data_IF_302106932811
#
_entry.id   IF_302106932811
#
_cell.length_a   1.000
_cell.length_b   1.000
_cell.length_c   1.000
_cell.angle_alpha   90.00
_cell.angle_beta   90.00
_cell.angle_gamma   90.00
#
_symmetry.space_group_name_H-M   'P 1'
#
loop_
_entity.id
_entity.type
_entity.pdbx_description
1 polymer ?
#
# COMPACT_ATOMS: atom_id res chain seq x y z
N UNK A 1 15.54 7.15 12.05
CA UNK A 1 14.66 6.68 10.67
C UNK A 1 13.66 6.11 10.63
N UNK A 2 12.69 6.72 10.03
CA UNK A 2 11.09 6.69 9.76
C UNK A 2 10.93 5.02 9.82
N UNK A 3 9.32 4.84 10.35
CA UNK A 3 8.96 3.25 10.64
C UNK A 3 7.77 3.63 10.60
N UNK A 4 7.13 2.74 9.63
CA UNK A 4 5.64 2.53 9.14
C UNK A 4 5.11 0.70 9.83
N UNK A 5 4.06 1.29 10.75
CA UNK A 5 2.85 0.55 11.03
C UNK A 5 1.88 -0.06 10.40
N UNK A 6 1.56 -0.94 9.71
CA UNK A 6 0.45 -1.27 9.33
C UNK A 6 -0.52 -2.56 10.03
N UNK A 7 -1.56 -1.68 10.83
CA UNK A 7 -2.12 -2.42 11.75
C UNK A 7 -3.55 -2.72 10.94
N UNK A 8 -3.67 -4.33 10.76
CA UNK A 8 -4.51 -4.71 9.95
C UNK A 8 -5.99 -4.74 10.77
N UNK A 9 -5.75 -4.83 11.97
CA UNK A 9 -6.98 -5.49 12.87
C UNK A 9 -7.75 -3.76 13.04
N UNK A 10 -7.37 -2.75 12.86
CA UNK A 10 -7.94 -1.23 13.50
C UNK A 10 -8.13 -0.59 11.81
N UNK A 11 -7.47 -1.34 10.95
CA UNK A 11 -7.10 -0.51 9.23
C UNK A 11 -6.31 0.95 9.50
N UNK A 12 -5.39 0.96 10.11
CA UNK A 12 -4.82 2.02 10.54
C UNK A 12 -3.16 1.79 10.32
N UNK A 13 -2.74 3.08 9.88
CA UNK A 13 -1.48 2.99 9.28
C UNK A 13 -0.66 4.49 10.50
N UNK A 14 0.21 3.93 10.98
CA UNK A 14 1.15 5.11 11.57
C UNK A 14 2.49 5.11 11.17
N UNK A 15 2.98 6.43 11.51
CA UNK A 15 4.32 6.58 11.05
C UNK A 15 5.39 6.98 12.19
N UNK A 16 5.96 6.50 12.40
CA UNK A 16 7.13 6.72 13.48
C UNK A 16 8.44 7.67 12.99
N UNK A 17 8.97 8.31 13.74
CA UNK A 17 10.79 8.57 13.81
C UNK A 17 11.70 7.59 13.40
N UNK A 18 11.10 6.46 14.54
CA UNK A 18 11.85 5.65 14.23
C UNK A 18 11.24 4.47 15.35
N UNK A 19 11.74 3.18 14.82
CA UNK A 19 10.77 2.08 15.90
C UNK A 19 11.16 2.74 17.49
N UNK A 20 9.92 2.07 17.89
CA UNK A 20 9.98 2.16 19.30
C UNK A 20 9.25 4.00 19.85
N UNK A 21 9.26 4.55 18.76
CA UNK A 21 9.01 6.54 19.27
C UNK A 21 7.35 6.37 19.19
N UNK A 22 6.95 7.64 19.58
CA UNK A 22 5.32 7.94 19.88
C UNK A 22 5.26 8.43 18.00
N UNK A 23 3.86 7.70 17.39
CA UNK A 23 3.48 7.89 16.47
C UNK A 23 3.15 9.99 15.83
N UNK A 24 3.94 9.67 14.80
CA UNK A 24 3.95 11.46 14.49
C UNK A 24 2.88 11.57 13.41
N UNK A 25 2.06 10.30 12.77
CA UNK A 25 1.00 10.44 11.83
C UNK A 25 0.30 9.45 12.13
N UNK A 26 -0.79 9.55 11.85
CA UNK A 26 -1.65 8.37 11.61
C UNK A 26 -2.81 8.34 10.80
N UNK A 27 -3.33 7.40 10.05
CA UNK A 27 -4.87 7.37 9.14
C UNK A 27 -4.73 6.09 8.75
N UNK A 28 -6.16 6.42 8.14
CA UNK A 28 -7.13 4.89 7.92
C UNK A 28 -6.89 4.54 6.57
N UNK A 29 -6.75 3.31 6.17
CA UNK A 29 -6.69 2.52 5.32
C UNK A 29 -7.06 0.96 4.83
N UNK A 30 -7.13 0.44 3.82
CA UNK A 30 -8.26 -0.74 3.52
C UNK A 30 -7.08 -1.39 3.02
N UNK A 31 -6.97 -2.66 4.24
CA UNK A 31 -6.32 -3.47 3.34
C UNK A 31 -7.20 -4.62 2.45
N UNK A 32 -6.38 -5.77 2.16
CA UNK A 32 -7.08 -7.35 1.57
C UNK A 32 -8.74 -7.28 2.69
N UNK A 33 -9.77 -7.48 1.82
CA UNK A 33 -10.93 -7.58 1.68
C UNK A 33 -10.72 -9.73 2.67
N UNK A 34 -9.75 -10.61 2.47
CA UNK A 34 -9.78 -11.61 2.24
C UNK A 34 -9.12 -11.96 3.68
N UNK A 35 -8.55 -10.56 4.36
CA UNK A 35 -7.65 -10.96 5.35
C UNK A 35 -6.00 -11.12 5.77
N UNK A 36 -5.35 -11.79 5.86
CA UNK A 36 -4.04 -11.70 6.41
C UNK A 36 -3.46 -12.90 5.52
N UNK A 37 -2.52 -13.16 5.05
CA UNK A 37 -1.92 -14.40 4.38
C UNK A 37 -0.87 -13.83 3.81
N UNK A 38 0.56 -14.65 3.11
CA UNK A 38 1.05 -14.85 2.52
C UNK A 38 1.47 -15.04 1.21
N UNK A 39 0.78 -16.27 1.17
CA UNK A 39 0.88 -17.10 -0.20
C UNK A 39 0.21 -16.22 -1.19
N UNK A 40 1.33 -16.25 -2.74
CA UNK A 40 0.36 -16.51 -3.47
C UNK A 40 -0.78 -16.29 -4.16
N UNK A 41 -1.43 -15.64 -4.95
CA UNK A 41 -2.53 -15.78 -5.19
C UNK A 41 -3.85 -15.95 -4.06
N UNK A 42 -3.34 -15.21 -3.17
CA UNK A 42 -4.68 -15.74 -1.63
C UNK A 42 -5.25 -14.56 -2.05
N UNK A 43 -5.04 -13.27 -2.38
CA UNK A 43 -5.00 -11.89 -2.46
C UNK A 43 -5.35 -11.71 -0.66
N UNK A 44 -4.36 -11.71 -0.28
CA UNK A 44 -4.39 -11.19 1.32
C UNK A 44 -3.37 -10.41 1.47
N UNK A 45 -3.43 -9.98 2.62
CA UNK A 45 -2.51 -8.70 3.01
C UNK A 45 -1.45 -9.44 3.78
N UNK A 46 0.47 -9.53 3.13
CA UNK A 46 1.34 -10.22 3.76
C UNK A 46 1.10 -9.64 5.31
N UNK A 47 1.74 -10.55 6.91
CA UNK A 47 2.18 -10.15 7.68
C UNK A 47 3.52 -10.21 7.49
N UNK A 48 4.19 -9.05 9.09
CA UNK A 48 5.90 -9.38 8.94
C UNK A 48 6.63 -8.08 8.91
N UNK A 49 7.61 -8.03 9.39
CA UNK A 49 8.56 -6.59 8.20
C UNK A 49 8.67 -7.13 7.08
N UNK A 50 8.32 -5.87 6.75
CA UNK A 50 8.91 -5.21 5.37
C UNK A 50 9.65 -4.50 5.54
N UNK A 51 10.43 -3.97 4.00
CA UNK A 51 10.81 -2.88 3.77
C UNK A 51 10.26 -1.86 2.80
N UNK A 52 10.51 -0.83 2.22
CA UNK A 52 9.82 -0.26 0.88
C UNK A 52 10.97 -0.30 -0.29
N UNK A 53 10.72 -1.04 -0.90
CA UNK A 53 11.65 -1.55 -1.90
C UNK A 53 11.68 -0.37 -3.25
N UNK A 54 10.98 0.26 -3.56
CA UNK A 54 10.70 1.18 -4.39
C UNK A 54 9.72 1.97 -4.10
N UNK A 55 9.99 3.51 -4.98
CA UNK A 55 9.03 4.60 -4.61
C UNK A 55 8.41 5.15 -6.01
N UNK A 56 7.73 4.83 -6.74
CA UNK A 56 7.07 5.32 -8.18
C UNK A 56 6.06 5.98 -8.17
N UNK A 57 5.93 7.22 -8.74
CA UNK A 57 5.13 7.99 -9.37
C UNK A 57 5.51 9.34 -8.84
N UNK A 58 6.97 9.70 -8.24
CA UNK A 58 7.50 10.92 -7.87
C UNK A 58 6.66 12.13 -9.40
N UNK A 59 6.56 13.25 -9.09
CA UNK A 59 5.62 14.44 -9.74
C UNK A 59 4.73 14.19 -10.20
N UNK A 60 3.92 12.81 -10.32
CA UNK A 60 2.50 12.41 -10.97
C UNK A 60 1.79 13.05 -10.34
N UNK A 61 1.02 13.54 -11.05
CA UNK A 61 -0.40 14.64 -10.42
C UNK A 61 -1.16 13.60 -9.54
N UNK A 62 -1.63 13.92 -8.94
CA UNK A 62 -2.93 13.61 -7.54
C UNK A 62 -3.65 13.00 -8.91
N UNK A 63 -3.96 11.73 -8.22
CA UNK A 63 -5.52 10.69 -8.96
C UNK A 63 -4.64 10.05 -10.14
N UNK A 64 -3.27 9.62 -10.63
CA UNK A 64 -2.66 9.56 -11.77
C UNK A 64 -2.73 7.96 -11.46
N UNK A 65 -3.39 7.52 -12.70
CA UNK A 65 -3.69 5.98 -12.74
C UNK A 65 -2.30 5.35 -13.12
N UNK A 66 -2.15 4.43 -12.50
CA UNK A 66 -0.73 3.39 -12.54
C UNK A 66 -1.45 2.35 -12.94
N UNK A 67 -0.58 1.28 -14.49
CA UNK A 67 -1.10 0.07 -14.27
C UNK A 67 0.48 -0.80 -14.77
N UNK A 68 0.59 -1.77 -14.16
CA UNK A 68 1.97 -2.83 -14.14
C UNK A 68 3.03 -1.53 -13.41
N UNK A 69 2.61 -0.80 -12.69
CA UNK A 69 3.60 0.26 -12.20
C UNK A 69 3.87 0.95 -12.99
N UNK A 70 3.16 1.30 -14.01
CA UNK A 70 3.49 2.59 -14.78
C UNK A 70 2.48 3.90 -15.01
N UNK A 71 2.45 4.86 -14.91
CA UNK A 71 1.61 5.55 -15.69
C UNK A 71 0.41 5.80 -16.76
N UNK A 72 -0.57 5.56 -16.35
CA UNK A 72 -1.31 5.11 -17.96
C UNK A 72 -1.70 6.89 -18.92
N UNK A 73 -1.13 7.86 -18.11
CA UNK A 73 -1.31 9.22 -18.49
C UNK A 73 -2.78 9.66 -18.44
N UNK A 74 -3.71 8.93 -17.97
CA UNK A 74 -4.91 9.05 -17.33
C UNK A 74 -4.77 9.76 -15.81
N UNK A 75 -6.23 10.31 -15.36
CA UNK A 75 -6.16 10.70 -14.52
C UNK A 75 -7.69 10.32 -13.87
N UNK A 76 -7.82 9.70 -12.71
CA UNK A 76 -9.16 8.96 -11.82
C UNK A 76 -10.07 10.33 -12.04
N UNK A 77 -11.29 9.25 -12.26
CA UNK A 77 -12.72 10.14 -11.88
C UNK A 77 -13.63 8.95 -12.33
N UNK A 78 -14.46 9.48 -11.57
CA UNK A 78 -15.89 8.48 -11.43
C UNK A 78 -16.21 7.87 -13.03
N UNK A 79 -16.00 9.22 -13.82
CA UNK A 79 -16.66 8.64 -15.27
C UNK A 79 -15.97 7.40 -16.04
N UNK A 80 -14.46 7.66 -15.20
CA UNK A 80 -13.19 6.34 -15.81
C UNK A 80 -13.47 5.47 -15.20
N UNK A 81 -13.44 5.02 -13.76
CA UNK A 81 -14.54 4.14 -13.31
C UNK A 81 -15.55 3.28 -13.87
N UNK A 82 -17.06 4.03 -14.71
CA UNK A 82 -17.77 3.49 -15.36
C UNK A 82 -17.42 2.60 -16.40
N UNK A 83 -16.46 3.72 -16.91
CA UNK A 83 -15.88 2.64 -18.48
C UNK A 83 -15.00 1.63 -18.23
N UNK A 84 -14.19 1.33 -16.82
CA UNK A 84 -13.81 0.08 -16.85
C UNK A 84 -14.04 -0.58 -14.85
N UNK A 85 -14.98 -0.98 -14.53
CA UNK A 85 -15.55 -1.31 -14.24
C UNK A 85 -14.62 -2.17 -12.95
N UNK A 86 -13.94 -3.26 -13.95
CA UNK A 86 -13.29 -4.01 -13.19
C UNK A 86 -11.97 -3.76 -12.92
N UNK A 87 -11.62 -2.66 -13.69
CA UNK A 87 -10.15 -2.46 -13.02
C UNK A 87 -10.07 -1.99 -11.55
N UNK A 88 -8.52 -2.50 -11.16
CA UNK A 88 -8.14 -2.13 -9.89
C UNK A 88 -7.24 -1.12 -9.94
N UNK A 89 -7.42 0.09 -9.11
CA UNK A 89 -7.79 1.66 -9.56
C UNK A 89 -6.05 1.61 -8.61
N UNK A 90 -5.01 1.29 -8.57
CA UNK A 90 -3.84 2.30 -8.36
C UNK A 90 -3.84 3.14 -8.78
N UNK A 91 -3.80 4.32 -7.95
CA UNK A 91 -3.28 5.86 -7.91
C UNK A 91 -2.57 6.65 -7.43
N UNK A 92 -2.13 7.41 -7.33
CA UNK A 92 -0.69 8.60 -6.93
C UNK A 92 0.05 8.54 -6.92
N UNK A 93 0.54 7.61 -6.52
CA UNK A 93 1.66 7.08 -5.74
C UNK A 93 1.47 5.57 -5.20
N UNK A 94 3.12 4.90 -5.65
CA UNK A 94 2.68 3.70 -5.03
C UNK A 94 4.38 3.68 -4.36
N UNK A 95 4.29 2.59 -3.09
CA UNK A 95 5.42 2.36 -2.50
C UNK A 95 5.66 1.23 -2.77
N UNK A 96 6.30 0.25 -2.98
CA UNK A 96 6.35 -1.19 -3.43
C UNK A 96 7.28 -1.82 -2.14
N UNK A 97 6.32 -2.87 -1.57
CA UNK A 97 7.13 -3.58 -0.71
C UNK A 97 7.45 -5.12 -0.84
N UNK A 98 8.62 -4.80 -0.04
CA UNK A 98 9.64 -6.34 -0.54
C UNK A 98 9.21 -7.19 1.28
N UNK A 99 9.75 -8.35 1.23
CA UNK A 99 9.49 -8.95 2.73
C UNK A 99 10.89 -8.84 3.04
N UNK A 100 10.94 -9.24 4.52
CA UNK A 100 12.74 -9.29 4.98
C UNK A 100 12.83 -10.46 5.38
N UNK A 101 11.65 -11.42 5.64
CA UNK A 101 11.90 -13.04 6.36
C UNK A 101 11.67 -13.78 5.12
N UNK A 102 12.71 -14.52 5.03
CA UNK A 102 12.53 -15.51 3.85
C UNK A 102 11.86 -16.49 4.27
N UNK A 103 10.94 -17.77 3.48
CA UNK A 103 10.13 -18.36 3.74
C UNK A 103 8.64 -17.85 4.69
N UNK A 104 8.50 -16.96 4.84
CA UNK A 104 7.37 -16.36 5.51
C UNK A 104 6.68 -15.24 4.71
N UNK A 105 7.45 -14.31 4.09
CA UNK A 105 7.11 -13.12 3.30
C UNK A 105 8.17 -12.80 2.11
N UNK A 106 9.29 -13.63 2.19
CA UNK A 106 10.21 -13.19 1.12
C UNK A 106 10.12 -14.80 0.50
N UNK A 107 10.56 -14.64 -1.21
CA UNK A 107 11.27 -15.74 -1.88
C UNK A 107 10.11 -17.09 -1.97
N UNK A 108 10.13 -17.96 -2.69
CA UNK A 108 9.26 -18.86 -3.00
C UNK A 108 7.85 -18.39 -3.45
N UNK A 109 6.83 -19.37 -2.65
CA UNK A 109 5.29 -18.93 -2.83
C UNK A 109 4.83 -17.68 -1.98
N UNK A 110 5.45 -17.21 -1.11
CA UNK A 110 5.31 -16.31 -0.24
C UNK A 110 5.90 -14.81 -0.31
N UNK A 111 6.39 -14.69 -1.67
CA UNK A 111 7.67 -13.28 -1.79
C UNK A 111 6.74 -12.30 -2.03
N UNK A 112 6.62 -11.15 -0.94
CA UNK A 112 5.54 -10.22 -1.15
C UNK A 112 5.94 -9.47 -2.36
N UNK A 113 7.03 -9.39 -2.62
CA UNK A 113 7.35 -8.44 -3.70
C UNK A 113 6.81 -8.54 -4.97
N UNK A 114 7.12 -9.89 -5.08
CA UNK A 114 6.83 -10.87 -6.19
C UNK A 114 5.06 -10.62 -6.63
N UNK A 115 4.40 -10.55 -5.27
CA UNK A 115 2.85 -10.76 -5.11
C UNK A 115 2.11 -9.30 -5.56
N UNK A 116 3.37 -8.20 -6.15
CA UNK A 116 3.02 -6.55 -6.39
C UNK A 116 1.90 -6.31 -5.08
N UNK A 117 2.67 -6.57 -3.91
CA UNK A 117 2.16 -5.48 -2.53
C UNK A 117 2.56 -4.34 -2.54
N UNK A 118 1.57 -3.30 -2.52
CA UNK A 118 2.33 -1.76 -2.55
C UNK A 118 1.01 -1.17 -1.78
N UNK A 119 1.64 -0.04 -0.93
CA UNK A 119 1.25 0.94 -0.55
C UNK A 119 0.96 1.91 -1.69
N UNK A 120 -0.35 2.39 -1.67
CA UNK A 120 -0.87 3.31 -3.23
C UNK A 120 -2.29 4.16 -2.64
N UNK A 121 -2.96 4.98 -3.14
CA UNK A 121 -3.51 6.15 -3.53
C UNK A 121 -4.93 5.25 -3.84
N UNK A 122 -6.02 4.84 -3.56
CA UNK A 122 -7.35 4.82 -3.93
C UNK A 122 -8.57 6.11 -4.57
N UNK A 123 -8.88 5.75 -4.89
CA UNK A 123 -10.22 6.48 -5.55
C UNK A 123 -10.96 7.43 -4.25
N UNK A 124 -11.10 8.68 -4.64
CA UNK A 124 -11.53 9.32 -3.02
C UNK A 124 -13.15 8.79 -2.62
N UNK A 125 -13.81 8.09 -3.40
CA UNK A 125 -14.92 7.66 -3.10
C UNK A 125 -14.99 6.31 -2.21
N UNK A 126 -14.04 5.58 -2.21
CA UNK A 126 -14.01 4.34 -1.82
C UNK A 126 -13.66 4.80 -0.21
N UNK A 127 -14.45 3.47 1.07
CA UNK A 127 -14.02 3.56 2.39
C UNK A 127 -12.94 3.13 2.47
N UNK A 128 -12.34 3.95 3.64
CA UNK A 128 -11.08 3.38 4.59
C UNK A 128 -11.94 3.07 5.80
N UNK A 129 -10.74 2.38 6.27
CA UNK A 129 -10.80 1.91 7.87
C UNK A 129 -11.83 0.23 8.00
N UNK A 130 -12.02 0.01 6.66
CA UNK A 130 -12.65 -1.41 6.11
C UNK A 130 -11.79 -1.98 4.91
N UNK A 131 -11.88 -3.56 5.77
CA UNK A 131 -11.07 -4.43 4.11
C UNK A 131 -11.82 -3.98 3.05
N UNK A 132 -11.23 -4.03 2.26
CA UNK A 132 -11.63 -4.00 0.62
C UNK A 132 -10.51 -4.18 -0.25
N UNK A 133 -9.28 -4.61 -0.37
CA UNK A 133 -8.42 -4.64 -1.44
C UNK A 133 -7.68 -6.13 -1.95
N UNK A 134 -7.54 -6.04 -2.56
CA UNK A 134 -6.78 -7.76 -3.18
C UNK A 134 -5.38 -7.77 -2.87
N UNK A 135 -5.29 -7.52 -1.02
CA UNK A 135 -3.92 -7.40 -1.07
C UNK A 135 -3.28 -6.30 -0.34
N UNK A 136 -3.04 -5.22 -1.24
CA UNK A 136 -2.64 -3.96 -1.52
C UNK A 136 -2.76 -2.87 0.16
N UNK A 137 -2.31 -2.24 0.60
CA UNK A 137 -2.67 -1.46 1.64
C UNK A 137 -3.18 -0.02 0.83
N UNK A 138 -4.54 0.06 0.82
CA UNK A 138 -4.98 1.04 -0.07
C UNK A 138 -5.13 2.44 0.78
N UNK A 139 -4.85 4.06 0.53
CA UNK A 139 -4.96 5.14 1.33
C UNK A 139 -5.89 5.86 0.74
N UNK A 140 -6.27 7.35 1.29
CA UNK A 140 -6.72 8.56 0.50
C UNK A 140 -5.23 8.81 -0.21
N UNK A 141 -5.97 9.69 -1.38
CA UNK A 141 -4.92 9.82 -2.53
C UNK A 141 -3.96 10.99 -1.64
N UNK A 142 -4.56 11.79 -0.77
CA UNK A 142 -3.89 13.32 0.09
C UNK A 142 -3.25 12.46 0.90
N UNK A 143 -3.07 11.78 1.66
CA UNK A 143 -2.29 10.76 2.72
C UNK A 143 -1.29 9.67 2.18
N UNK A 144 -1.68 9.28 1.37
CA UNK A 144 -0.11 8.51 0.09
C UNK A 144 1.05 9.74 -0.29
N UNK A 145 0.12 11.02 -0.56
CA UNK A 145 1.07 11.76 -1.22
C UNK A 145 2.02 12.73 -0.15
N UNK A 146 1.27 12.15 1.36
CA UNK A 146 2.07 12.96 2.36
C UNK A 146 3.30 11.77 3.03
N UNK A 147 2.84 10.74 2.80
CA UNK A 147 3.66 9.54 3.23
C UNK A 147 4.89 9.41 2.33
N UNK A 148 4.25 9.24 0.84
CA UNK A 148 5.85 8.99 -0.12
C UNK A 148 6.44 10.57 0.35
N UNK A 149 6.17 11.68 0.73
CA UNK A 149 7.38 12.46 0.63
C UNK A 149 8.09 12.62 2.09
N UNK A 150 7.21 11.72 3.19
CA UNK A 150 8.24 11.49 4.68
C UNK A 150 8.89 10.26 4.65
N UNK A 151 8.80 9.40 3.76
CA UNK A 151 9.96 8.39 3.92
C UNK A 151 10.41 7.82 2.44
N UNK A 152 12.52 7.46 2.68
CA UNK A 152 13.20 6.87 1.52
C UNK A 152 12.38 5.86 1.41
N UNK A 153 13.16 5.53 0.07
CA UNK A 153 13.39 3.84 0.00
C UNK A 153 14.04 3.21 1.27
N UNK A 154 13.80 2.07 1.42
CA UNK A 154 14.25 1.44 2.20
C UNK A 154 13.46 2.05 3.86
N UNK A 155 12.65 2.29 3.99
CA UNK A 155 11.81 2.07 5.76
C UNK A 155 11.56 0.94 5.94
N UNK A 156 11.59 0.78 7.15
CA UNK A 156 10.82 -0.15 7.25
C UNK A 156 9.12 -0.24 7.45
N UNK A 157 8.32 -1.43 7.34
CA UNK A 157 7.04 -1.60 7.38
C UNK A 157 7.07 -2.64 7.62
N UNK A 158 6.43 -2.27 8.90
CA UNK A 158 5.37 -3.75 9.57
C UNK A 158 3.84 -3.87 10.22
N UNK A 159 3.95 -5.25 9.15
CA UNK A 159 2.11 -5.46 9.02
C UNK A 159 1.91 -5.94 10.32
N UNK A 160 1.34 -5.86 11.09
CA UNK A 160 0.46 -6.67 12.29
C UNK A 160 -0.73 -7.01 11.82
N UNK A 161 -1.14 -8.04 12.15
CA UNK A 161 -2.61 -8.43 12.39
C UNK A 161 -3.40 -8.42 13.52
#
# INVERSE_FOLDING_TARGET
MAYIEVDVAHQRLRLFEREGARAVWETAIATARNGVGERYGSYQTPRGLHLVRAKIGAGAPRGAVFVGRRPTGEIYSPALRQLHPQRDWVLTRILWLSGLTVGQNRLGDVDTMRRYIYIHGAPDEDPMGVPSSHGCVKMRNDDVLQLFERVPAGTRVHIIA
#
